data_IF_071518123728
#
_entry.id   IF_071518123728
#
_cell.length_a   1.000
_cell.length_b   1.000
_cell.length_c   1.000
_cell.angle_alpha   90.00
_cell.angle_beta   90.00
_cell.angle_gamma   90.00
#
_symmetry.space_group_name_H-M   'P 1'
#
loop_
_entity.id
_entity.type
_entity.pdbx_description
1 polymer ?
#
# COMPACT_ATOMS: atom_id res chain seq x y z
N UNK A 1 0.16 46.25 -94.82
CA UNK A 1 0.01 46.63 -93.66
C UNK A 1 0.37 45.07 -92.43
N UNK A 2 1.37 45.08 -92.31
CA UNK A 2 1.77 44.19 -91.24
C UNK A 2 1.12 44.62 -89.37
N UNK A 3 0.62 43.77 -89.32
CA UNK A 3 0.62 43.72 -87.79
C UNK A 3 1.65 42.66 -86.95
N UNK A 4 2.47 43.45 -85.95
CA UNK A 4 3.57 43.11 -85.29
C UNK A 4 2.84 41.79 -83.83
N UNK A 5 2.43 41.22 -84.39
CA UNK A 5 2.08 39.95 -83.13
C UNK A 5 3.68 39.35 -82.78
N UNK A 6 3.75 39.90 -81.03
CA UNK A 6 4.70 39.50 -80.49
C UNK A 6 4.43 38.21 -79.89
N UNK A 7 6.24 37.20 -80.50
CA UNK A 7 6.20 36.01 -80.24
C UNK A 7 5.87 35.25 -78.64
N UNK A 8 4.38 34.72 -78.24
CA UNK A 8 4.07 34.52 -77.10
C UNK A 8 5.27 33.58 -76.24
N UNK A 9 6.46 33.33 -76.84
CA UNK A 9 7.59 32.59 -76.74
C UNK A 9 8.29 33.24 -75.66
N UNK A 10 8.19 34.91 -75.75
CA UNK A 10 9.18 35.27 -75.20
C UNK A 10 8.80 35.41 -74.06
N UNK A 11 7.31 36.04 -73.43
CA UNK A 11 6.61 36.12 -71.98
C UNK A 11 6.74 34.50 -71.53
N UNK A 12 6.82 33.43 -72.83
CA UNK A 12 6.59 32.18 -71.06
C UNK A 12 8.37 31.98 -71.17
N UNK A 13 9.13 32.34 -71.87
CA UNK A 13 10.96 32.01 -71.47
C UNK A 13 10.91 32.99 -69.57
N UNK A 14 10.80 34.45 -69.69
CA UNK A 14 11.33 34.93 -68.31
C UNK A 14 10.55 34.39 -67.47
N UNK A 15 9.12 34.57 -67.38
CA UNK A 15 8.92 33.58 -66.29
C UNK A 15 9.45 32.47 -66.11
N UNK A 16 10.12 31.50 -66.61
CA UNK A 16 10.76 30.50 -65.95
C UNK A 16 12.22 31.19 -65.37
N UNK A 17 12.94 32.05 -65.54
CA UNK A 17 14.33 32.53 -65.02
C UNK A 17 14.08 32.89 -63.76
N UNK A 18 12.56 33.84 -63.34
CA UNK A 18 11.85 34.68 -62.50
C UNK A 18 11.52 33.28 -60.93
N UNK A 19 12.46 32.09 -61.43
CA UNK A 19 11.68 30.73 -60.85
C UNK A 19 12.89 30.50 -59.68
N UNK A 20 14.17 30.58 -60.00
CA UNK A 20 15.07 30.06 -59.90
C UNK A 20 16.14 30.53 -58.25
N UNK A 21 15.57 32.04 -58.01
CA UNK A 21 16.03 32.68 -57.03
C UNK A 21 15.17 32.12 -55.63
N UNK A 22 14.01 31.65 -55.68
CA UNK A 22 12.71 31.33 -55.13
C UNK A 22 13.05 30.06 -54.91
N UNK A 23 13.45 29.03 -55.38
CA UNK A 23 13.42 27.79 -54.77
C UNK A 23 14.69 27.35 -54.05
N UNK A 24 15.90 28.20 -54.55
CA UNK A 24 16.88 28.24 -53.23
C UNK A 24 16.51 28.70 -52.02
N UNK A 25 15.93 30.10 -52.13
CA UNK A 25 15.24 30.14 -50.40
C UNK A 25 14.16 28.96 -49.55
N UNK A 26 13.73 28.24 -50.65
CA UNK A 26 12.85 27.60 -49.62
C UNK A 26 13.24 25.89 -49.51
N UNK A 27 14.99 25.82 -50.09
CA UNK A 27 15.51 24.88 -49.83
C UNK A 27 16.21 25.13 -48.32
N UNK A 28 16.84 26.55 -48.23
CA UNK A 28 17.17 27.08 -47.20
C UNK A 28 16.43 27.06 -45.75
N UNK A 29 15.26 27.24 -46.10
CA UNK A 29 14.32 27.82 -45.00
C UNK A 29 13.48 26.48 -44.07
N UNK A 30 14.46 25.25 -44.59
CA UNK A 30 14.29 23.53 -43.62
C UNK A 30 12.39 23.06 -44.38
N UNK A 31 12.45 21.70 -43.81
CA UNK A 31 11.47 21.15 -43.69
C UNK A 31 10.52 21.43 -42.94
N UNK A 32 9.60 22.09 -42.80
CA UNK A 32 9.19 22.34 -41.99
C UNK A 32 7.35 22.88 -42.19
N UNK A 33 6.32 23.52 -41.53
CA UNK A 33 5.29 23.81 -41.55
C UNK A 33 5.39 25.54 -42.58
N UNK A 34 6.65 26.06 -41.68
CA UNK A 34 6.71 27.21 -42.18
C UNK A 34 7.25 26.98 -43.93
N UNK A 35 7.84 26.05 -44.56
CA UNK A 35 8.41 26.32 -45.16
C UNK A 35 7.25 25.70 -46.27
N UNK A 36 6.34 25.01 -46.17
CA UNK A 36 4.75 24.55 -46.67
C UNK A 36 4.31 25.71 -46.79
N UNK A 37 4.03 26.66 -45.67
CA UNK A 37 3.32 27.80 -45.81
C UNK A 37 3.72 29.19 -46.89
N UNK A 38 5.04 29.22 -46.79
CA UNK A 38 5.76 29.72 -47.53
C UNK A 38 5.70 29.40 -49.18
N UNK A 39 5.02 28.34 -49.41
CA UNK A 39 5.03 27.57 -50.97
C UNK A 39 3.63 27.74 -51.38
N UNK A 40 2.70 27.96 -50.61
CA UNK A 40 1.45 27.79 -50.57
C UNK A 40 1.26 29.75 -50.85
N UNK A 41 1.87 30.65 -50.43
CA UNK A 41 2.13 32.04 -50.41
C UNK A 41 2.33 32.07 -51.91
N UNK A 42 3.61 31.66 -52.07
CA UNK A 42 4.47 32.08 -53.36
C UNK A 42 3.26 31.28 -54.60
N UNK A 43 2.33 29.97 -54.19
CA UNK A 43 1.67 29.24 -55.17
C UNK A 43 0.51 30.87 -55.59
N UNK A 44 0.09 31.27 -54.08
CA UNK A 44 -0.49 31.93 -54.71
C UNK A 44 -0.48 33.73 -55.47
N UNK A 45 0.64 33.76 -55.32
CA UNK A 45 1.25 34.69 -55.90
C UNK A 45 1.18 34.32 -57.54
N UNK A 46 2.17 33.64 -57.97
CA UNK A 46 2.24 33.01 -59.08
C UNK A 46 0.98 33.07 -59.78
N UNK A 47 -0.04 32.58 -58.89
CA UNK A 47 -1.65 32.55 -59.84
C UNK A 47 -2.06 33.29 -59.60
N UNK A 48 -1.87 34.31 -59.16
CA UNK A 48 -2.55 36.35 -59.15
C UNK A 48 -1.75 36.86 -60.32
N UNK A 49 -0.60 36.51 -60.54
CA UNK A 49 0.35 37.25 -61.62
C UNK A 49 -0.30 36.60 -62.68
N UNK A 50 -0.36 35.27 -63.10
CA UNK A 50 -1.38 34.11 -64.43
C UNK A 50 -2.64 34.89 -64.85
N UNK A 51 -3.27 35.40 -63.39
CA UNK A 51 -4.61 35.91 -63.93
C UNK A 51 -4.76 37.01 -64.47
N UNK A 52 -3.54 38.17 -63.53
CA UNK A 52 -3.75 40.04 -64.46
C UNK A 52 -3.10 39.58 -65.89
N UNK A 53 -2.05 38.74 -65.97
CA UNK A 53 -1.77 38.38 -67.50
C UNK A 53 -2.59 37.99 -68.34
N UNK A 54 -3.47 36.78 -68.01
CA UNK A 54 -4.42 36.44 -68.68
C UNK A 54 -5.60 37.14 -68.94
N UNK A 55 -5.81 38.29 -67.89
CA UNK A 55 -6.81 39.11 -68.30
C UNK A 55 -6.31 40.45 -69.22
N UNK A 56 -5.37 40.93 -68.85
CA UNK A 56 -4.63 42.11 -70.55
C UNK A 56 -4.92 41.30 -71.64
N UNK A 57 -4.32 40.16 -71.71
CA UNK A 57 -4.02 39.12 -73.23
C UNK A 57 -5.69 38.67 -73.42
N UNK A 58 -6.53 38.62 -72.74
CA UNK A 58 -7.89 38.37 -73.40
C UNK A 58 -7.81 36.77 -73.12
N UNK A 59 -6.78 35.81 -72.57
CA UNK A 59 -6.51 34.40 -72.62
C UNK A 59 -7.52 34.11 -71.38
N UNK A 60 -8.64 32.93 -71.94
CA UNK A 60 -9.27 32.35 -71.19
C UNK A 60 -8.58 30.84 -70.50
N UNK A 61 -7.92 30.68 -71.03
CA UNK A 61 -7.22 29.30 -70.60
C UNK A 61 -6.51 29.51 -69.70
N UNK A 62 -5.56 30.64 -69.31
CA UNK A 62 -4.44 31.42 -68.62
C UNK A 62 -5.69 31.49 -67.59
N UNK A 63 -6.55 32.20 -67.41
CA UNK A 63 -7.36 32.72 -66.31
C UNK A 63 -8.11 31.53 -65.43
N UNK A 64 -8.72 30.35 -66.31
CA UNK A 64 -8.88 29.05 -65.96
C UNK A 64 -7.31 28.50 -65.07
N UNK A 65 -6.52 28.29 -65.73
CA UNK A 65 -5.53 27.87 -65.07
C UNK A 65 -4.84 28.38 -63.74
N UNK A 66 -5.49 29.85 -63.75
CA UNK A 66 -5.24 30.80 -62.30
C UNK A 66 -6.12 30.22 -61.39
N UNK A 67 -7.39 30.14 -61.92
CA UNK A 67 -8.39 30.14 -61.11
C UNK A 67 -7.91 28.51 -60.18
N UNK A 68 -7.91 27.44 -61.01
CA UNK A 68 -7.28 26.00 -60.30
C UNK A 68 -6.37 25.88 -59.44
N UNK A 69 -5.41 26.56 -59.95
CA UNK A 69 -3.90 26.74 -59.08
C UNK A 69 -4.53 27.52 -57.84
N UNK A 70 -5.28 28.72 -57.48
CA UNK A 70 -5.69 29.44 -56.26
C UNK A 70 -6.39 28.65 -55.29
N UNK A 71 -7.39 27.54 -56.27
CA UNK A 71 -7.79 26.28 -55.15
C UNK A 71 -7.15 25.29 -54.91
N UNK A 72 -6.29 25.12 -55.17
CA UNK A 72 -5.59 24.03 -55.25
C UNK A 72 -4.69 25.03 -53.64
N UNK A 73 -3.77 26.14 -54.03
CA UNK A 73 -3.15 26.97 -52.80
C UNK A 73 -4.07 26.75 -51.86
N UNK A 74 -5.09 27.52 -51.54
CA UNK A 74 -6.66 27.17 -50.51
C UNK A 74 -6.58 25.59 -50.08
N UNK A 75 -6.82 24.84 -50.60
CA UNK A 75 -6.51 23.53 -50.21
C UNK A 75 -5.42 23.10 -49.65
N UNK A 76 -4.40 23.44 -50.31
CA UNK A 76 -2.99 23.59 -49.07
C UNK A 76 -3.04 24.14 -48.27
N UNK A 77 -3.50 25.04 -47.69
CA UNK A 77 -3.20 25.99 -46.77
C UNK A 77 -4.36 25.39 -45.65
N UNK A 78 -5.57 25.03 -45.58
CA UNK A 78 -6.32 24.15 -45.13
C UNK A 78 -5.82 23.17 -44.53
N UNK A 79 -5.07 22.06 -45.95
CA UNK A 79 -4.50 21.01 -45.07
C UNK A 79 -3.42 21.21 -44.24
N UNK A 80 -2.44 22.31 -43.77
CA UNK A 80 -1.32 23.04 -43.30
C UNK A 80 -2.08 22.89 -41.95
N UNK A 81 -2.96 23.95 -41.90
CA UNK A 81 -4.27 24.36 -40.93
C UNK A 81 -4.29 23.02 -39.95
N UNK A 82 -4.88 22.27 -40.60
CA UNK A 82 -5.72 21.35 -39.91
C UNK A 82 -4.06 19.85 -39.38
N UNK A 83 -3.08 19.73 -40.19
CA UNK A 83 -2.18 19.30 -39.86
C UNK A 83 -1.34 20.23 -38.30
N UNK A 84 -1.23 21.30 -38.79
CA UNK A 84 -0.90 22.44 -37.43
C UNK A 84 -1.71 21.83 -36.31
N UNK A 85 -3.06 21.87 -36.30
CA UNK A 85 -4.05 21.55 -35.35
C UNK A 85 -4.03 20.03 -34.76
N UNK A 86 -3.89 18.88 -35.54
CA UNK A 86 -3.90 17.78 -35.32
C UNK A 86 -2.28 17.77 -34.46
N UNK A 87 -1.36 18.14 -34.76
CA UNK A 87 0.17 17.94 -34.24
C UNK A 87 -0.45 18.54 -32.44
N UNK A 88 -0.80 19.83 -32.01
CA UNK A 88 -1.17 20.43 -30.76
C UNK A 88 -2.32 19.60 -30.29
N UNK A 89 -3.24 19.28 -30.64
CA UNK A 89 -4.25 17.88 -29.96
C UNK A 89 -3.45 17.01 -29.72
N UNK A 90 -2.74 16.36 -30.98
CA UNK A 90 -1.39 15.20 -30.46
C UNK A 90 -0.71 15.74 -28.73
N UNK A 91 -0.05 16.28 -29.06
CA UNK A 91 0.66 16.85 -27.90
C UNK A 91 0.21 16.83 -26.43
N UNK A 92 -0.79 17.29 -26.64
CA UNK A 92 -1.79 17.79 -25.62
C UNK A 92 -2.67 16.60 -25.10
N UNK A 93 -2.71 15.72 -25.75
CA UNK A 93 -3.20 14.13 -25.90
C UNK A 93 -2.41 13.44 -24.55
N UNK A 94 -1.01 13.55 -25.46
CA UNK A 94 0.11 13.09 -24.84
C UNK A 94 0.64 13.51 -23.70
N UNK A 95 0.42 14.94 -23.51
CA UNK A 95 0.61 15.73 -21.65
C UNK A 95 -0.53 15.19 -21.07
N UNK A 96 -1.27 15.59 -21.14
CA UNK A 96 -2.66 14.46 -20.51
C UNK A 96 -2.41 13.22 -20.14
N UNK A 97 -1.90 12.17 -21.24
CA UNK A 97 -2.28 10.47 -20.97
C UNK A 97 -0.73 10.51 -19.60
N UNK A 98 0.79 11.05 -19.91
CA UNK A 98 1.50 11.46 -19.37
C UNK A 98 1.27 11.30 -18.10
N UNK A 99 0.27 12.83 -17.89
CA UNK A 99 -0.11 13.15 -16.03
C UNK A 99 -1.10 12.62 -15.57
N UNK A 100 -2.04 11.82 -16.64
CA UNK A 100 -2.68 10.65 -15.68
C UNK A 100 -2.18 9.83 -15.03
N UNK A 101 -1.04 9.02 -16.01
CA UNK A 101 -0.13 8.04 -15.65
C UNK A 101 0.65 8.24 -14.71
N UNK A 102 0.92 9.29 -14.35
CA UNK A 102 1.72 10.06 -13.47
C UNK A 102 1.34 10.15 -11.83
N UNK A 103 0.05 10.87 -11.67
CA UNK A 103 -1.15 10.63 -10.76
C UNK A 103 -1.31 9.02 -10.44
N UNK A 104 -2.05 8.34 -11.45
CA UNK A 104 -2.45 6.73 -10.93
C UNK A 104 -1.08 5.62 -10.81
N UNK A 105 0.48 6.38 -10.84
CA UNK A 105 1.42 5.71 -10.38
C UNK A 105 1.57 6.24 -9.12
N UNK A 106 1.22 7.71 -8.70
CA UNK A 106 1.48 7.97 -7.34
C UNK A 106 0.23 7.39 -6.00
N UNK A 107 -0.57 7.61 -6.68
CA UNK A 107 -1.92 6.99 -5.97
C UNK A 107 -1.30 5.33 -5.48
N UNK A 108 -0.98 4.34 -6.74
CA UNK A 108 -0.24 3.82 -6.46
C UNK A 108 0.37 3.15 -5.22
N UNK A 109 1.48 4.03 -5.69
CA UNK A 109 2.61 3.93 -4.19
C UNK A 109 2.61 4.77 -2.99
N UNK A 110 1.38 5.44 -2.86
CA UNK A 110 0.96 5.89 -1.95
C UNK A 110 0.40 4.69 -0.80
N UNK A 111 -0.85 3.99 -1.67
CA UNK A 111 -1.77 3.01 -1.07
C UNK A 111 -0.94 1.55 -0.99
N UNK A 112 0.18 1.61 -1.12
CA UNK A 112 1.16 0.57 -1.30
C UNK A 112 1.86 0.75 -0.02
N UNK A 113 2.44 1.62 0.30
CA UNK A 113 3.21 2.56 1.37
C UNK A 113 2.19 2.62 2.76
N UNK A 114 0.92 2.72 2.33
CA UNK A 114 -0.24 2.68 3.12
C UNK A 114 -0.35 1.67 3.67
N UNK A 115 -0.98 0.74 2.84
CA UNK A 115 -0.57 -0.92 3.42
C UNK A 115 -0.06 -1.38 3.93
N UNK A 116 1.43 -1.46 3.46
CA UNK A 116 2.81 -2.11 4.14
C UNK A 116 2.60 -1.35 5.54
N UNK A 117 2.27 -0.14 6.12
CA UNK A 117 2.41 0.59 7.40
C UNK A 117 1.50 0.19 8.05
N UNK A 118 0.06 -0.05 7.61
CA UNK A 118 -1.03 -0.89 8.40
C UNK A 118 -0.69 -1.99 8.48
N UNK A 119 -0.13 -3.29 7.81
CA UNK A 119 0.69 -4.69 8.17
C UNK A 119 1.32 -4.71 9.01
N UNK A 120 2.52 -3.56 9.18
CA UNK A 120 3.10 -3.50 10.16
C UNK A 120 2.83 -3.54 11.61
N UNK A 121 1.93 -2.17 11.54
CA UNK A 121 1.77 -1.83 12.66
C UNK A 121 0.88 -3.25 13.17
N UNK A 122 -0.24 -4.02 12.01
CA UNK A 122 -0.80 -5.01 12.62
C UNK A 122 0.30 -6.12 13.69
N UNK A 123 0.95 -6.37 12.36
CA UNK A 123 2.20 -7.33 13.16
C UNK A 123 2.57 -7.22 14.11
N UNK A 124 2.89 -5.92 14.50
CA UNK A 124 3.74 -5.19 16.31
C UNK A 124 2.50 -5.51 17.06
N UNK A 125 1.23 -5.14 16.74
CA UNK A 125 0.39 -5.25 17.85
C UNK A 125 0.26 -6.64 18.44
N UNK A 126 -0.06 -7.23 17.07
CA UNK A 126 -0.18 -9.02 17.48
C UNK A 126 0.94 -9.92 18.23
N UNK A 127 2.14 -9.19 17.71
CA UNK A 127 3.51 -9.46 18.63
C UNK A 127 3.43 -8.93 20.37
N UNK A 128 2.82 -8.20 21.03
CA UNK A 128 2.63 -7.15 21.79
C UNK A 128 1.56 -7.90 22.39
N UNK A 129 0.75 -8.03 22.14
CA UNK A 129 -0.78 -8.55 22.35
C UNK A 129 -0.31 -10.16 22.87
N UNK A 130 0.31 -11.00 21.88
CA UNK A 130 0.98 -12.60 22.31
C UNK A 130 2.10 -12.13 23.31
N UNK A 131 2.78 -11.39 23.48
CA UNK A 131 3.86 -11.28 24.40
C UNK A 131 3.06 -11.03 26.00
N UNK A 132 2.51 -9.82 25.73
CA UNK A 132 1.44 -9.26 27.35
C UNK A 132 0.61 -11.09 27.60
N UNK A 133 0.25 -11.82 26.97
CA UNK A 133 -1.12 -12.24 27.25
C UNK A 133 0.23 -14.12 27.88
N UNK A 134 1.15 -13.99 26.76
CA UNK A 134 2.20 -14.99 27.78
C UNK A 134 2.31 -14.59 28.96
N UNK A 135 3.09 -13.57 29.53
CA UNK A 135 3.47 -12.97 30.53
C UNK A 135 2.79 -12.74 31.61
N UNK A 136 1.38 -12.52 31.19
CA UNK A 136 0.06 -12.78 32.09
C UNK A 136 -0.12 -14.43 32.23
N UNK A 137 -0.30 -14.86 31.66
CA UNK A 137 -0.43 -16.58 31.84
C UNK A 137 0.76 -17.31 32.27
N UNK A 138 1.94 -16.87 32.14
CA UNK A 138 2.81 -16.91 33.36
C UNK A 138 2.95 -16.68 34.50
N UNK A 139 2.74 -15.38 35.04
CA UNK A 139 2.13 -14.82 36.39
C UNK A 139 1.24 -15.56 36.99
N UNK A 140 0.32 -15.91 36.56
CA UNK A 140 -0.95 -16.26 36.75
C UNK A 140 -0.72 -18.21 37.15
N UNK A 141 0.47 -18.48 36.19
CA UNK A 141 0.62 -19.67 36.78
C UNK A 141 1.59 -19.90 37.95
N UNK A 142 2.65 -19.14 37.81
CA UNK A 142 3.51 -19.28 39.14
C UNK A 142 2.83 -18.45 40.28
N UNK A 143 1.67 -17.80 40.68
CA UNK A 143 0.95 -17.59 41.60
C UNK A 143 0.07 -18.72 41.99
N UNK A 144 -1.15 -19.34 40.64
CA UNK A 144 -1.08 -20.95 41.42
C UNK A 144 -0.38 -21.78 41.86
N UNK A 145 1.00 -21.78 41.63
CA UNK A 145 1.48 -22.94 42.00
C UNK A 145 2.05 -22.82 43.52
N UNK A 146 2.45 -21.28 43.84
CA UNK A 146 2.71 -21.23 44.90
C UNK A 146 2.09 -20.77 45.71
N UNK A 147 0.55 -20.28 45.81
CA UNK A 147 -0.45 -20.48 46.38
C UNK A 147 -1.14 -22.03 47.09
N UNK A 148 -0.89 -23.13 45.82
CA UNK A 148 -0.87 -25.13 45.75
C UNK A 148 0.10 -25.03 46.84
N UNK A 149 1.18 -24.67 46.67
CA UNK A 149 2.48 -25.17 47.50
C UNK A 149 2.10 -24.67 48.98
N UNK A 150 1.93 -23.35 49.35
CA UNK A 150 1.44 -23.34 50.83
C UNK A 150 0.26 -24.12 51.24
N UNK A 151 -0.95 -23.64 50.64
CA UNK A 151 -1.68 -24.95 50.99
C UNK A 151 -1.38 -25.94 51.25
N UNK A 152 -0.46 -26.70 50.56
CA UNK A 152 -0.44 -28.06 51.09
C UNK A 152 0.34 -27.99 51.92
N UNK A 153 1.66 -26.74 52.17
CA UNK A 153 2.75 -27.36 53.30
C UNK A 153 1.76 -26.89 55.01
N UNK A 154 0.21 -25.86 54.69
CA UNK A 154 -0.61 -25.18 55.94
C UNK A 154 -1.06 -26.76 56.26
N UNK A 155 -1.76 -27.25 55.37
CA UNK A 155 -2.34 -28.47 55.46
C UNK A 155 -1.77 -30.25 56.11
N UNK A 156 -0.73 -30.07 55.46
CA UNK A 156 0.53 -31.04 56.44
C UNK A 156 1.07 -30.97 57.46
N UNK A 157 1.15 -29.50 57.87
CA UNK A 157 1.80 -28.75 59.08
C UNK A 157 0.30 -28.71 60.36
N UNK A 158 -0.91 -28.86 59.84
CA UNK A 158 -1.88 -28.80 60.45
C UNK A 158 -2.25 -30.86 61.11
N UNK A 159 -1.85 -31.35 59.39
CA UNK A 159 -2.25 -32.97 60.36
C UNK A 159 -1.20 -33.62 60.71
N UNK A 160 -0.01 -33.25 60.93
CA UNK A 160 1.07 -33.35 61.83
C UNK A 160 1.15 -32.85 63.18
N UNK A 161 0.09 -31.67 63.66
CA UNK A 161 -0.19 -31.25 64.97
C UNK A 161 -1.04 -32.05 65.47
N UNK A 162 -2.52 -32.42 64.58
CA UNK A 162 -3.90 -32.72 64.61
C UNK A 162 -3.12 -34.49 65.38
N UNK A 163 -2.22 -35.40 64.33
CA UNK A 163 -1.58 -36.16 64.98
C UNK A 163 -0.77 -36.32 66.38
N UNK A 164 -0.01 -35.28 66.58
CA UNK A 164 0.79 -35.37 67.50
C UNK A 164 0.03 -35.32 68.97
N UNK A 165 -1.30 -34.02 68.84
CA UNK A 165 -2.03 -33.99 69.32
C UNK A 165 -2.93 -35.51 70.38
N UNK A 166 -3.41 -36.08 69.02
CA UNK A 166 -3.58 -37.38 69.33
C UNK A 166 -2.95 -38.60 69.97
N UNK A 167 -2.19 -38.49 69.54
CA UNK A 167 -0.61 -39.13 70.19
C UNK A 167 -0.58 -38.96 71.55
N UNK A 168 -0.59 -37.71 72.17
CA UNK A 168 -0.47 -37.35 73.16
C UNK A 168 -1.65 -37.41 74.12
N UNK A 169 -2.54 -37.27 73.81
CA UNK A 169 -4.22 -37.34 74.03
C UNK A 169 -4.31 -39.09 74.69
N UNK A 170 -3.57 -39.97 73.36
CA UNK A 170 -3.43 -41.43 73.95
C UNK A 170 -2.67 -42.22 75.02
N UNK A 171 -1.25 -41.26 74.99
CA UNK A 171 -0.90 -41.52 76.21
C UNK A 171 -1.11 -40.64 77.74
N UNK A 172 -1.91 -40.18 77.25
CA UNK A 172 -2.35 -39.83 78.92
C UNK A 172 -3.45 -40.43 79.32
N UNK A 173 -4.20 -40.83 78.22
CA UNK A 173 -5.14 -41.86 78.57
C UNK A 173 -4.45 -43.41 78.95
N UNK A 174 -3.87 -43.92 78.35
CA UNK A 174 -2.91 -44.81 78.60
C UNK A 174 -2.02 -44.98 80.25
N UNK A 175 -1.35 -43.77 80.12
CA UNK A 175 -1.25 -43.53 82.05
C UNK A 175 -2.21 -43.57 83.13
N UNK A 176 -3.51 -42.76 83.01
CA UNK A 176 -4.49 -43.06 83.63
C UNK A 176 -5.30 -43.98 83.58
N UNK A 177 -5.28 -45.18 82.88
CA UNK A 177 -5.77 -46.83 82.95
C UNK A 177 -4.82 -47.78 83.22
N UNK A 178 -3.36 -47.36 83.16
CA UNK A 178 -2.09 -47.67 84.35
C UNK A 178 -2.09 -47.09 85.94
N UNK A 179 -2.41 -46.36 86.35
CA UNK A 179 -2.77 -45.66 87.01
C UNK A 179 -3.99 -45.97 88.07
N UNK A 180 -4.95 -46.69 87.28
CA UNK A 180 -6.52 -47.55 87.95
C UNK A 180 -6.30 -48.60 88.20
N UNK A 181 -5.22 -49.39 86.77
CA UNK A 181 -5.28 -50.72 87.14
C UNK A 181 -4.15 -50.70 88.67
N UNK A 182 -3.32 -49.92 88.68
CA UNK A 182 -2.31 -49.95 89.94
C UNK A 182 -2.96 -49.63 91.21
N UNK A 183 -4.16 -48.64 91.59
CA UNK A 183 -4.64 -48.41 92.46
C UNK A 183 -5.60 -49.78 92.78
N UNK A 184 -5.98 -50.53 91.52
CA UNK A 184 -7.38 -51.74 91.49
C UNK A 184 -6.73 -52.87 92.37
N UNK A 185 -5.11 -52.97 91.80
CA UNK A 185 -4.60 -53.94 92.21
C UNK A 185 -4.35 -53.94 93.82
N UNK A 186 -3.36 -52.61 94.01
CA UNK A 186 -3.15 -52.20 95.38
C UNK A 186 -4.68 -52.26 96.36
N UNK A 187 -5.23 -51.76 96.09
CA UNK A 187 -6.74 -52.03 96.59
C UNK A 187 -7.24 -53.55 97.01
N UNK A 188 -7.04 -54.12 96.06
CA UNK A 188 -7.06 -56.01 96.06
C UNK A 188 -6.43 -56.38 97.31
N UNK A 189 -5.13 -56.34 96.87
CA UNK A 189 -3.66 -56.63 98.15
C UNK A 189 -4.00 -55.60 99.47
N UNK A 190 -4.36 -55.02 99.83
CA UNK A 190 -5.05 -54.44 101.02
C UNK A 190 -6.51 -54.73 101.54
N UNK A 191 -7.15 -55.20 100.51
CA UNK A 191 -8.61 -56.03 101.43
C UNK A 191 -8.27 -57.37 101.30
N UNK A 192 -7.03 -58.07 100.78
CA UNK A 192 -6.13 -59.59 101.34
C UNK A 192 -6.11 -59.66 102.48
N UNK A 193 -4.98 -58.34 102.85
CA UNK A 193 -4.29 -58.09 103.85
C UNK A 193 -5.18 -58.46 105.07
N UNK A 194 -6.09 -57.05 104.43
CA UNK A 194 -7.19 -57.65 106.14
C UNK A 194 -8.09 -58.64 106.31
N UNK A 195 -8.45 -58.82 104.84
CA UNK A 195 -9.01 -60.73 105.29
C UNK A 195 -8.16 -61.80 105.92
N UNK A 196 -7.06 -61.60 105.83
CA UNK A 196 -6.14 -62.90 106.26
C UNK A 196 -5.91 -62.26 107.62
N UNK A 197 -5.86 -60.94 108.27
CA UNK A 197 -5.78 -60.73 109.63
C UNK A 197 -6.91 -60.98 110.39
N UNK A 198 -7.73 -60.77 109.47
CA UNK A 198 -9.38 -61.17 110.40
C UNK A 198 -9.60 -62.45 110.42
N UNK A 199 -8.89 -63.24 109.65
CA UNK A 199 -8.91 -64.57 110.12
C UNK A 199 -7.84 -65.23 111.06
N UNK A 200 -6.61 -64.20 111.03
CA UNK A 200 -5.90 -64.89 112.39
C UNK A 200 -6.40 -64.50 113.43
N UNK A 201 -7.31 -63.44 114.01
CA UNK A 201 -7.70 -62.86 115.39
C UNK A 201 -9.02 -64.22 115.45
N UNK A 202 -9.41 -64.81 114.57
CA UNK A 202 -10.56 -65.41 114.66
C UNK A 202 -9.98 -67.24 115.52
N UNK A 203 -8.63 -67.24 115.04
CA UNK A 203 -8.54 -68.66 115.65
C UNK A 203 -6.99 -68.49 117.07
N UNK A 204 -7.31 -67.12 117.31
CA UNK A 204 -6.74 -67.06 119.04
C UNK A 204 -7.97 -66.97 119.77
#
# INVERSE_FOLDING_TARGET
MALTKIPQNAVIGSARLARLPIDGVLALAGRGSRATSAKVTLDRAEATLRDVVGRATGDVALREDAARRRQAAAKREQAVELRDRAEVVSERAEDHAEAVERRAQATRGDAQKEAETKRAGAQRRRGQTKSSAQKTTAKRRQAADKTASRTKAESTARAKRDRLEALEAKAAALGQQEAALETADEARRLKDAATAEKAARKDL
#
